data_IF_812027793370
#
_entry.id   IF_812027793370
#
_cell.length_a   1.000
_cell.length_b   1.000
_cell.length_c   1.000
_cell.angle_alpha   90.00
_cell.angle_beta   90.00
_cell.angle_gamma   90.00
#
_symmetry.space_group_name_H-M   'P 1'
#
loop_
_entity.id
_entity.type
_entity.pdbx_description
1 polymer ?
#
# COMPACT_ATOMS: atom_id res chain seq x y z
N UNK A 1 21.43 20.88 -0.07
CA UNK A 1 21.29 20.92 -1.08
C UNK A 1 19.99 20.32 -1.45
N UNK A 2 18.64 20.38 -0.52
CA UNK A 2 17.76 19.32 -0.06
C UNK A 2 16.72 19.95 -0.87
N UNK A 3 16.85 20.99 -2.13
CA UNK A 3 15.57 21.98 -1.45
C UNK A 3 14.59 22.27 -2.31
N UNK A 4 14.55 21.67 -3.70
CA UNK A 4 13.29 22.17 -4.76
C UNK A 4 13.04 20.66 -5.26
N UNK A 5 13.90 19.62 -5.82
CA UNK A 5 13.07 18.27 -6.02
C UNK A 5 12.85 17.66 -5.73
N UNK A 6 12.86 17.55 -4.07
CA UNK A 6 12.78 17.26 -3.65
C UNK A 6 10.89 17.30 -3.18
N UNK A 7 10.72 18.33 -2.80
CA UNK A 7 9.56 18.95 -2.65
C UNK A 7 8.59 19.06 -3.92
N UNK A 8 9.00 19.41 -5.03
CA UNK A 8 8.42 18.94 -6.34
C UNK A 8 7.54 17.49 -6.63
N UNK A 9 8.92 16.62 -5.91
CA UNK A 9 8.33 15.44 -5.74
C UNK A 9 6.87 15.01 -4.55
N UNK A 10 7.26 15.56 -3.36
CA UNK A 10 6.46 15.59 -2.45
C UNK A 10 4.77 16.18 -2.85
N UNK A 11 4.64 17.07 -4.04
CA UNK A 11 3.74 17.95 -4.14
C UNK A 11 3.27 17.00 -4.80
N UNK A 12 4.07 16.26 -6.27
CA UNK A 12 3.45 15.52 -7.04
C UNK A 12 2.69 14.28 -6.17
N UNK A 13 3.10 13.46 -5.85
CA UNK A 13 2.61 12.52 -4.92
C UNK A 13 1.46 13.18 -4.07
N UNK A 14 1.35 14.22 -3.41
CA UNK A 14 0.12 14.50 -2.66
C UNK A 14 -0.69 14.55 -3.64
N UNK A 15 -0.83 15.18 -5.11
CA UNK A 15 -1.68 15.53 -6.01
C UNK A 15 -2.13 13.60 -6.36
N UNK A 16 -1.40 13.08 -7.09
CA UNK A 16 -2.01 11.87 -7.07
C UNK A 16 -2.39 11.41 -5.90
N UNK A 17 -1.85 11.30 -4.84
CA UNK A 17 -3.13 10.84 -3.75
C UNK A 17 -3.90 11.23 -3.67
N UNK A 18 -4.55 12.54 -3.72
CA UNK A 18 -5.74 13.29 -3.68
C UNK A 18 -6.44 12.55 -4.62
N UNK A 19 -6.11 12.44 -6.07
CA UNK A 19 -7.01 11.70 -7.03
C UNK A 19 -7.29 10.65 -7.09
N UNK A 20 -6.64 9.82 -6.09
CA UNK A 20 -6.98 8.33 -5.51
C UNK A 20 -7.97 8.36 -4.63
N UNK A 21 -7.57 9.58 -3.20
CA UNK A 21 -8.62 9.79 -2.30
C UNK A 21 -10.00 10.22 -3.06
N UNK A 22 -10.09 11.10 -3.88
CA UNK A 22 -11.29 11.68 -4.26
C UNK A 22 -12.47 10.30 -5.37
N UNK A 23 -11.50 9.30 -5.48
CA UNK A 23 -11.21 7.87 -6.69
C UNK A 23 -12.18 6.94 -5.26
N UNK A 24 -11.51 6.62 -4.50
CA UNK A 24 -11.52 5.64 -3.90
C UNK A 24 -12.42 5.91 -2.25
N UNK A 25 -12.62 7.26 -1.77
CA UNK A 25 -13.00 7.86 -0.47
C UNK A 25 -13.57 9.51 -0.61
N UNK A 26 -14.64 9.34 -1.27
CA UNK A 26 -15.28 11.11 -1.62
C UNK A 26 -16.12 11.28 -0.30
N UNK A 27 -15.63 10.69 0.88
CA UNK A 27 -16.53 11.25 1.85
C UNK A 27 -15.61 10.91 3.50
N UNK A 28 -14.14 10.90 3.28
CA UNK A 28 -13.44 11.18 3.97
C UNK A 28 -12.32 12.07 4.18
N UNK A 29 -12.74 13.45 4.40
CA UNK A 29 -11.98 14.64 4.57
C UNK A 29 -10.09 13.86 5.09
N UNK A 30 -9.30 13.32 4.40
CA UNK A 30 -7.83 13.14 5.29
C UNK A 30 -7.23 14.54 5.00
N UNK A 31 -6.91 15.10 6.20
CA UNK A 31 -5.94 16.40 5.88
C UNK A 31 -4.27 16.01 5.44
N UNK A 32 -4.00 15.58 3.90
CA UNK A 32 -3.19 16.10 3.27
C UNK A 32 -2.56 17.59 3.12
N UNK A 33 -1.29 17.38 3.30
CA UNK A 33 -0.37 18.75 2.84
C UNK A 33 -1.11 19.55 2.02
N UNK A 34 -1.42 20.64 3.20
CA UNK A 34 -1.95 21.79 2.32
C UNK A 34 -0.97 22.67 1.79
N UNK A 35 -0.73 22.32 0.27
CA UNK A 35 -0.40 22.97 -0.71
C UNK A 35 -0.82 24.47 -0.38
N UNK A 36 -0.20 25.68 0.27
CA UNK A 36 -0.41 26.96 0.14
C UNK A 36 -0.38 27.20 -1.55
N UNK A 37 -1.64 27.80 -1.90
CA UNK A 37 -1.78 28.23 -3.49
C UNK A 37 -0.58 29.48 -4.03
N UNK A 38 -0.30 29.77 -3.24
CA UNK A 38 0.46 31.06 -3.09
C UNK A 38 1.53 30.86 -3.06
N UNK A 39 2.62 30.26 -4.11
CA UNK A 39 4.18 30.70 -4.45
C UNK A 39 4.23 30.35 -5.79
N UNK A 40 3.72 32.03 -5.92
CA UNK A 40 4.42 32.66 -7.96
C UNK A 40 5.07 31.03 -8.75
N UNK A 41 5.05 31.08 -9.60
CA UNK A 41 5.77 30.52 -10.81
C UNK A 41 7.36 31.35 -10.84
N UNK A 42 8.39 30.48 -10.25
CA UNK A 42 9.51 30.99 -10.52
C UNK A 42 10.26 29.87 -11.32
N UNK A 43 10.22 30.23 -12.30
CA UNK A 43 11.30 30.01 -13.46
C UNK A 43 11.73 28.58 -13.87
N UNK A 44 11.05 27.98 -14.49
CA UNK A 44 11.59 27.18 -15.93
C UNK A 44 13.08 26.86 -15.88
N UNK A 45 14.05 26.72 -15.03
CA UNK A 45 15.31 26.14 -15.77
C UNK A 45 15.21 24.84 -16.59
N UNK A 46 15.23 25.12 -17.64
CA UNK A 46 15.24 24.47 -18.61
C UNK A 46 16.95 24.93 -18.97
N UNK A 47 17.29 23.54 -18.51
CA UNK A 47 18.85 22.74 -18.17
C UNK A 47 18.14 22.55 -19.40
N UNK A 48 19.29 22.75 -20.58
CA UNK A 48 19.46 21.80 -21.92
C UNK A 48 20.83 21.08 -21.30
N UNK A 49 20.73 20.13 -20.85
CA UNK A 49 21.63 18.94 -20.53
C UNK A 49 21.74 18.82 -22.43
N UNK A 50 22.86 19.24 -22.66
CA UNK A 50 23.65 18.69 -23.57
C UNK A 50 23.87 17.30 -23.60
N UNK A 51 23.06 16.56 -24.94
CA UNK A 51 23.26 15.17 -25.05
C UNK A 51 24.55 14.76 -25.62
N UNK A 52 25.54 15.23 -24.31
CA UNK A 52 27.15 14.94 -24.81
C UNK A 52 27.45 13.79 -24.15
N UNK A 53 27.47 13.34 -23.82
CA UNK A 53 28.31 11.98 -23.39
C UNK A 53 27.73 10.62 -24.00
N UNK A 54 27.79 10.58 -25.03
CA UNK A 54 27.90 9.23 -25.95
C UNK A 54 28.69 8.55 -25.43
N UNK A 55 29.01 8.06 -25.16
CA UNK A 55 30.30 6.41 -24.53
C UNK A 55 29.64 5.22 -24.62
N UNK A 56 30.10 4.92 -25.92
CA UNK A 56 29.16 3.14 -26.24
C UNK A 56 30.53 2.45 -25.57
N UNK A 57 30.19 0.99 -24.91
CA UNK A 57 30.81 0.81 -24.12
C UNK A 57 31.23 -0.20 -25.61
N UNK A 58 32.54 -0.46 -25.41
CA UNK A 58 33.18 -0.88 -26.64
C UNK A 58 33.92 -2.52 -25.87
N UNK A 59 34.75 -3.68 -26.46
CA UNK A 59 34.71 -4.52 -25.91
C UNK A 59 36.32 -4.24 -25.40
N UNK A 60 36.96 -3.12 -25.95
CA UNK A 60 38.58 -3.43 -25.50
C UNK A 60 38.41 -2.16 -24.11
N UNK A 61 37.43 -1.45 -24.23
CA UNK A 61 37.05 -0.21 -23.22
C UNK A 61 36.78 -1.63 -21.68
N UNK A 62 35.79 -2.20 -21.85
CA UNK A 62 35.08 -3.35 -21.15
C UNK A 62 36.04 -4.01 -20.42
N UNK A 63 37.09 -4.92 -21.31
CA UNK A 63 38.50 -5.31 -20.74
C UNK A 63 39.67 -4.72 -19.66
N UNK A 64 39.60 -3.11 -20.70
CA UNK A 64 40.16 -2.32 -19.78
C UNK A 64 39.96 -1.74 -18.44
N UNK A 65 38.56 -2.02 -18.00
CA UNK A 65 37.78 -1.62 -16.92
C UNK A 65 37.65 -3.02 -15.99
N UNK A 66 37.78 -4.04 -16.52
CA UNK A 66 37.79 -5.32 -15.63
C UNK A 66 39.75 -5.34 -15.33
N UNK A 67 40.63 -4.63 -16.21
CA UNK A 67 41.61 -4.54 -16.19
C UNK A 67 42.34 -3.82 -14.87
N UNK A 68 41.38 -2.94 -14.29
CA UNK A 68 41.41 -1.63 -13.21
C UNK A 68 40.54 -2.14 -11.93
N UNK A 69 39.53 -2.20 -12.04
CA UNK A 69 38.57 -2.70 -11.18
C UNK A 69 37.23 -3.28 -11.98
N UNK A 70 36.96 -4.41 -11.45
CA UNK A 70 35.94 -4.88 -11.80
C UNK A 70 34.45 -4.13 -11.40
N UNK A 71 34.49 -3.49 -10.38
CA UNK A 71 33.22 -2.27 -9.87
C UNK A 71 33.24 -1.62 -10.85
N UNK A 72 34.23 -0.79 -11.42
CA UNK A 72 34.53 0.10 -12.23
C UNK A 72 33.71 -0.89 -13.52
N UNK A 73 33.78 -1.65 -14.07
CA UNK A 73 33.35 -2.57 -15.01
C UNK A 73 31.83 -2.62 -14.98
N UNK A 74 31.30 -3.10 -13.78
CA UNK A 74 30.20 -2.93 -12.98
C UNK A 74 29.16 -1.53 -13.29
N UNK A 75 29.68 -0.80 -12.83
CA UNK A 75 28.85 0.27 -12.69
C UNK A 75 29.24 0.89 -14.52
N UNK A 76 29.59 1.11 -14.99
CA UNK A 76 30.03 1.01 -16.81
C UNK A 76 29.03 0.76 -17.57
N UNK A 77 28.45 -1.15 -16.96
CA UNK A 77 27.53 -1.84 -17.76
C UNK A 77 26.31 -1.84 -17.64
N UNK A 78 26.23 -1.04 -16.23
CA UNK A 78 24.50 -0.59 -15.33
C UNK A 78 24.46 0.58 -16.18
N UNK A 79 25.36 1.78 -16.06
CA UNK A 79 24.97 3.13 -16.27
C UNK A 79 24.49 2.98 -18.20
N UNK A 80 25.20 2.19 -18.96
CA UNK A 80 25.07 1.83 -20.20
C UNK A 80 23.83 1.76 -20.96
N UNK A 81 23.23 2.89 -21.18
CA UNK A 81 21.73 3.12 -21.87
C UNK A 81 21.48 2.66 -23.58
N UNK A 82 20.08 2.25 -23.47
CA UNK A 82 19.91 1.42 -24.68
C UNK A 82 19.89 2.71 -25.72
N UNK A 83 20.56 3.08 -25.91
CA UNK A 83 20.69 3.78 -26.83
C UNK A 83 19.99 3.60 -28.51
N UNK A 84 18.82 4.15 -29.09
CA UNK A 84 17.92 3.93 -30.14
C UNK A 84 19.21 4.14 -31.17
N UNK A 85 19.29 3.38 -32.15
CA UNK A 85 20.12 4.04 -33.10
C UNK A 85 19.68 4.97 -33.68
N UNK A 86 21.60 5.88 -33.75
CA UNK A 86 21.65 7.15 -34.18
C UNK A 86 20.41 6.84 -35.91
N UNK A 87 19.31 7.93 -35.96
CA UNK A 87 19.20 8.19 -37.33
C UNK A 87 20.39 8.04 -38.37
N UNK A 88 20.60 7.35 -39.44
CA UNK A 88 21.84 7.09 -40.40
C UNK A 88 21.82 8.38 -41.28
N UNK A 89 22.54 9.43 -40.64
CA UNK A 89 22.64 10.77 -41.04
C UNK A 89 24.18 11.34 -41.20
N UNK A 90 24.48 10.97 -42.67
CA UNK A 90 25.39 11.58 -43.82
C UNK A 90 26.64 10.61 -43.06
N UNK A 91 27.17 9.77 -44.09
CA UNK A 91 28.20 9.31 -44.64
C UNK A 91 29.22 10.28 -43.95
N UNK A 92 30.19 9.72 -42.98
CA UNK A 92 31.55 10.46 -42.35
C UNK A 92 32.75 10.35 -43.07
N UNK A 93 33.44 11.38 -43.51
CA UNK A 93 34.55 11.33 -44.17
C UNK A 93 35.70 10.47 -43.24
N UNK A 94 35.07 10.49 -41.77
CA UNK A 94 35.60 8.90 -41.18
C UNK A 94 35.89 7.99 -41.23
N UNK A 95 34.82 7.23 -41.94
CA UNK A 95 34.77 5.82 -42.99
C UNK A 95 36.02 5.74 -43.87
N UNK A 96 36.38 6.51 -44.14
CA UNK A 96 37.45 6.57 -45.21
C UNK A 96 38.77 6.28 -44.69
N UNK A 97 39.29 7.17 -43.90
CA UNK A 97 40.53 6.98 -43.20
C UNK A 97 40.34 5.83 -41.82
N UNK A 98 40.61 4.47 -42.94
CA UNK A 98 40.73 3.38 -42.33
C UNK A 98 41.06 2.78 -40.91
N UNK A 99 40.28 3.76 -39.28
CA UNK A 99 40.53 3.49 -38.00
C UNK A 99 39.24 2.66 -37.75
N UNK A 100 39.82 1.15 -37.40
CA UNK A 100 38.81 0.28 -37.36
C UNK A 100 38.12 1.12 -35.89
N UNK A 101 37.11 1.41 -36.11
CA UNK A 101 36.31 1.68 -34.85
C UNK A 101 35.50 1.00 -34.46
N UNK A 102 35.72 -0.34 -33.17
CA UNK A 102 35.28 -0.87 -32.54
C UNK A 102 33.63 -0.61 -32.53
N UNK A 103 32.83 -2.17 -33.07
CA UNK A 103 31.71 -1.53 -33.00
C UNK A 103 31.09 -1.85 -31.53
N UNK A 104 30.15 -0.96 -31.08
CA UNK A 104 29.35 -1.37 -30.11
C UNK A 104 29.15 -2.47 -29.34
N UNK A 105 29.50 -2.88 -28.05
CA UNK A 105 28.67 -4.09 -27.72
C UNK A 105 27.07 -4.34 -27.97
N UNK A 106 26.47 -5.07 -28.03
CA UNK A 106 25.26 -5.22 -27.92
C UNK A 106 24.64 -5.82 -26.55
N UNK A 107 23.27 -4.93 -26.42
CA UNK A 107 22.80 -4.54 -24.62
C UNK A 107 22.82 -6.50 -23.88
N UNK A 108 22.82 -7.32 -24.61
CA UNK A 108 22.61 -8.50 -24.36
C UNK A 108 23.83 -8.87 -23.93
N UNK A 109 25.20 -9.01 -24.25
CA UNK A 109 26.56 -8.67 -24.21
C UNK A 109 26.84 -7.99 -22.98
N UNK A 110 26.21 -7.08 -23.19
CA UNK A 110 26.48 -6.20 -21.65
C UNK A 110 25.95 -6.65 -20.25
N UNK A 111 24.46 -7.28 -20.31
CA UNK A 111 24.03 -7.89 -19.45
C UNK A 111 24.74 -9.02 -18.85
N UNK A 112 24.84 -9.77 -19.81
CA UNK A 112 25.78 -10.80 -19.41
C UNK A 112 26.88 -10.96 -18.91
N UNK A 113 27.52 -9.86 -19.46
CA UNK A 113 29.26 -10.03 -18.52
C UNK A 113 29.01 -9.10 -17.46
N UNK A 114 27.96 -8.31 -17.32
CA UNK A 114 27.35 -7.14 -16.27
C UNK A 114 26.96 -8.62 -15.01
N UNK A 115 25.87 -9.90 -15.43
CA UNK A 115 25.80 -10.52 -14.39
C UNK A 115 26.93 -11.52 -13.86
N UNK A 116 27.88 -11.73 -14.87
CA UNK A 116 29.06 -12.73 -14.63
C UNK A 116 29.79 -11.38 -13.34
N UNK A 117 30.00 -10.26 -13.49
CA UNK A 117 30.96 -9.47 -12.54
C UNK A 117 30.20 -9.56 -11.41
N UNK A 118 28.89 -9.32 -11.56
CA UNK A 118 27.67 -9.04 -10.28
C UNK A 118 28.33 -10.06 -9.58
N UNK A 119 27.81 -11.44 -9.77
CA UNK A 119 28.33 -12.84 -9.33
C UNK A 119 29.50 -12.65 -7.96
N UNK A 120 30.65 -11.99 -8.65
CA UNK A 120 31.75 -11.72 -7.63
C UNK A 120 31.30 -10.57 -6.44
N UNK A 121 30.39 -10.09 -6.34
CA UNK A 121 30.02 -9.04 -5.57
C UNK A 121 28.79 -9.19 -5.11
N UNK A 122 28.33 -10.60 -4.25
CA UNK A 122 26.99 -10.59 -3.32
C UNK A 122 26.14 -9.86 -2.68
N UNK A 123 26.77 -9.44 -1.98
CA UNK A 123 26.35 -8.16 -1.55
C UNK A 123 25.85 -6.98 -2.46
N UNK A 124 26.43 -6.56 -3.33
CA UNK A 124 26.07 -5.33 -4.23
C UNK A 124 25.06 -6.02 -5.10
N UNK A 125 25.39 -7.64 -5.42
CA UNK A 125 24.25 -7.69 -6.24
C UNK A 125 22.72 -7.86 -5.37
N UNK A 126 22.86 -8.21 -4.07
CA UNK A 126 21.62 -8.45 -3.27
C UNK A 126 21.44 -6.52 -2.93
N UNK A 127 21.95 -5.73 -2.54
CA UNK A 127 21.28 -4.40 -3.04
C UNK A 127 20.46 -4.18 -4.07
N UNK A 128 21.72 -4.03 -4.96
CA UNK A 128 20.93 -3.97 -6.83
C UNK A 128 19.26 -4.71 -6.61
N UNK A 129 19.56 -5.71 -6.44
CA UNK A 129 18.43 -6.95 -6.55
C UNK A 129 16.78 -6.32 -5.56
N UNK A 130 17.42 -5.80 -4.56
CA UNK A 130 16.46 -5.09 -3.47
C UNK A 130 15.58 -4.03 -4.20
N UNK A 131 16.42 -2.72 -4.56
CA UNK A 131 15.91 -1.30 -4.61
C UNK A 131 15.40 -1.67 -6.42
N UNK A 132 16.01 -2.83 -7.37
CA UNK A 132 14.81 -2.86 -8.55
C UNK A 132 13.64 -3.49 -8.52
N UNK A 133 12.96 -4.28 -7.29
CA UNK A 133 11.96 -4.65 -7.54
C UNK A 133 10.93 -4.48 -7.80
N UNK A 134 10.76 -2.79 -7.15
CA UNK A 134 9.75 -2.19 -7.30
C UNK A 134 9.48 -1.22 -9.36
N UNK A 135 10.94 -1.88 -10.04
CA UNK A 135 10.71 -0.82 -10.92
C UNK A 135 10.63 -1.99 -12.15
N UNK A 136 11.09 -3.27 -11.73
CA UNK A 136 10.76 -4.55 -12.41
C UNK A 136 9.48 -4.71 -13.01
N UNK A 137 8.89 -5.13 -14.06
CA UNK A 137 7.52 -5.48 -13.77
C UNK A 137 7.31 -6.76 -14.09
N UNK A 138 6.49 -7.77 -13.05
CA UNK A 138 6.14 -8.78 -12.61
C UNK A 138 6.36 -9.98 -13.28
N UNK A 139 6.43 -9.63 -15.08
CA UNK A 139 6.64 -11.14 -16.19
C UNK A 139 8.51 -11.57 -16.01
N UNK A 140 9.22 -10.97 -15.32
CA UNK A 140 10.81 -11.23 -15.37
C UNK A 140 10.74 -12.61 -14.39
N UNK A 141 10.43 -13.63 -14.15
CA UNK A 141 11.02 -14.89 -13.21
C UNK A 141 12.13 -15.16 -13.81
N UNK A 142 12.26 -15.59 -12.57
CA UNK A 142 13.97 -15.76 -12.30
C UNK A 142 15.47 -16.04 -13.02
N UNK A 143 16.32 -15.62 -11.88
CA UNK A 143 17.54 -15.12 -12.56
C UNK A 143 17.94 -14.07 -13.81
N UNK A 144 16.60 -13.66 -14.46
CA UNK A 144 16.96 -12.09 -15.47
C UNK A 144 16.95 -11.42 -14.61
N UNK A 145 16.67 -11.11 -13.60
CA UNK A 145 16.71 -9.73 -12.51
C UNK A 145 18.02 -8.75 -12.93
N UNK A 146 18.96 -9.35 -12.97
CA UNK A 146 19.76 -8.40 -13.15
C UNK A 146 20.33 -8.26 -14.58
N UNK A 147 19.83 -9.00 -15.59
CA UNK A 147 20.07 -8.92 -17.17
C UNK A 147 18.90 -7.66 -17.22
N UNK A 148 17.87 -7.68 -16.49
CA UNK A 148 16.72 -6.37 -16.30
C UNK A 148 17.09 -5.23 -15.88
N UNK A 149 18.33 -5.29 -15.36
CA UNK A 149 18.72 -3.66 -14.42
C UNK A 149 19.48 -3.16 -15.30
N UNK A 150 20.41 -3.89 -16.36
CA UNK A 150 21.21 -3.12 -17.37
C UNK A 150 20.74 -2.37 -18.31
N UNK A 151 20.68 -1.20 -18.08
CA UNK A 151 20.36 0.30 -19.12
C UNK A 151 19.28 0.71 -18.94
N UNK A 152 18.59 0.06 -18.28
CA UNK A 152 17.00 1.03 -17.60
C UNK A 152 17.83 2.21 -16.47
N UNK A 153 16.67 2.85 -16.67
CA UNK A 153 17.27 4.36 -16.19
C UNK A 153 16.79 3.84 -14.83
N UNK A 154 16.48 3.00 -14.07
CA UNK A 154 16.36 2.60 -12.90
C UNK A 154 17.71 2.36 -12.13
N UNK A 155 19.37 1.45 -12.46
CA UNK A 155 19.82 1.15 -12.20
C UNK A 155 20.70 2.92 -11.83
N UNK A 156 20.85 4.09 -12.66
CA UNK A 156 21.23 5.34 -12.20
C UNK A 156 20.54 5.80 -10.98
N UNK A 157 19.08 5.74 -11.45
CA UNK A 157 18.46 6.11 -9.71
C UNK A 157 19.15 5.38 -8.25
N UNK A 158 19.19 4.32 -8.46
CA UNK A 158 19.52 3.04 -7.49
C UNK A 158 21.13 3.73 -6.93
N UNK A 159 21.94 4.06 -8.08
CA UNK A 159 23.77 3.81 -7.78
C UNK A 159 23.46 5.55 -7.24
N UNK A 160 22.92 6.91 -8.27
CA UNK A 160 22.99 8.17 -7.95
C UNK A 160 22.27 8.72 -6.42
N UNK A 161 20.62 8.23 -6.42
CA UNK A 161 20.03 8.45 -5.86
C UNK A 161 19.13 9.74 -6.40
N UNK A 162 18.19 10.48 -5.35
CA UNK A 162 17.92 11.86 -6.05
C UNK A 162 19.13 13.03 -6.81
N UNK A 163 20.43 12.57 -6.53
CA UNK A 163 21.22 13.37 -7.27
C UNK A 163 20.90 12.92 -8.89
N UNK A 164 20.07 12.18 -9.23
CA UNK A 164 20.29 11.81 -10.69
C UNK A 164 18.75 12.54 -11.14
N UNK A 165 19.03 14.06 -12.44
CA UNK A 165 18.22 14.69 -12.99
C UNK A 165 16.50 13.99 -12.94
N UNK A 166 16.67 12.98 -13.47
CA UNK A 166 15.19 12.12 -13.87
C UNK A 166 14.57 11.15 -12.97
N UNK A 167 15.56 11.71 -11.60
CA UNK A 167 15.21 10.36 -10.38
C UNK A 167 13.38 10.69 -9.97
N UNK A 168 13.10 11.89 -10.10
CA UNK A 168 11.56 12.10 -9.47
C UNK A 168 10.81 11.72 -10.35
N UNK A 169 11.03 11.23 -12.13
CA UNK A 169 10.10 11.32 -13.30
C UNK A 169 10.08 9.89 -13.13
N UNK A 170 10.94 9.19 -13.22
CA UNK A 170 11.26 7.57 -13.10
C UNK A 170 10.45 7.46 -11.83
N UNK A 171 10.61 7.63 -10.91
CA UNK A 171 9.73 7.11 -9.36
C UNK A 171 8.44 7.77 -9.62
N UNK A 172 7.85 9.00 -10.44
CA UNK A 172 6.79 9.43 -10.20
C UNK A 172 6.08 8.43 -11.78
N UNK A 173 6.77 8.23 -12.44
CA UNK A 173 6.27 7.48 -13.59
C UNK A 173 5.72 5.76 -12.71
N UNK A 174 6.80 5.60 -12.01
CA UNK A 174 6.50 4.00 -11.50
C UNK A 174 5.99 3.85 -10.33
N UNK A 175 5.53 5.13 -9.52
CA UNK A 175 3.95 5.22 -8.53
C UNK A 175 2.73 5.04 -9.27
N UNK A 176 2.93 5.73 -10.32
CA UNK A 176 1.89 6.53 -11.51
C UNK A 176 0.97 5.10 -11.84
N UNK A 177 2.09 4.08 -12.30
CA UNK A 177 1.79 3.52 -13.25
C UNK A 177 1.38 2.07 -11.76
N UNK A 178 2.16 1.87 -10.96
CA UNK A 178 1.40 1.15 -10.08
C UNK A 178 0.16 1.26 -9.74
N UNK A 179 -0.27 2.69 -8.90
CA UNK A 179 -1.33 3.14 -8.66
C UNK A 179 -2.01 3.09 -9.98
N UNK A 180 -2.36 2.76 -10.92
CA UNK A 180 -3.19 2.54 -12.29
C UNK A 180 -3.23 1.16 -12.03
N UNK A 181 -2.59 0.17 -12.02
CA UNK A 181 -2.38 -1.12 -11.79
C UNK A 181 -3.18 -1.33 -10.49
N UNK A 182 -3.48 -0.62 -9.79
CA UNK A 182 -4.34 -0.93 -8.15
C UNK A 182 -3.39 -1.81 -7.62
N UNK A 183 -1.44 -1.84 -7.52
CA UNK A 183 -0.57 -2.68 -6.95
C UNK A 183 -0.05 -1.68 -5.73
N UNK A 184 -1.07 -1.83 -4.65
CA UNK A 184 -0.87 -1.54 -3.34
C UNK A 184 0.89 -2.22 -3.24
N UNK A 185 1.30 -2.91 -2.94
CA UNK A 185 2.34 -3.55 -2.58
C UNK A 185 3.82 -2.76 -3.12
N UNK A 186 3.49 -2.72 -4.51
CA UNK A 186 4.45 -2.34 -5.29
C UNK A 186 4.40 -1.22 -5.04
N UNK A 187 3.45 -0.06 -4.56
CA UNK A 187 3.02 1.46 -4.40
C UNK A 187 3.99 1.39 -3.35
N UNK A 188 3.67 0.78 -2.30
CA UNK A 188 4.10 0.39 -0.94
C UNK A 188 5.71 0.41 -0.92
N UNK A 189 6.26 0.02 -1.42
CA UNK A 189 7.39 -0.66 -1.70
C UNK A 189 8.33 0.60 -1.96
N UNK A 190 7.82 1.27 -3.17
CA UNK A 190 8.77 2.40 -4.01
C UNK A 190 8.73 3.51 -2.78
N UNK A 191 7.53 3.51 -1.97
CA UNK A 191 7.59 4.68 -0.97
C UNK A 191 8.27 4.35 0.26
N UNK A 192 8.01 3.22 0.48
CA UNK A 192 9.24 3.00 1.74
C UNK A 192 11.14 2.75 1.36
N UNK A 193 11.30 2.79 -0.18
CA UNK A 193 12.83 2.37 -0.16
C UNK A 193 13.25 3.80 -0.68
N UNK A 194 12.45 4.30 -1.31
CA UNK A 194 12.53 6.27 -1.76
C UNK A 194 12.54 7.16 -0.99
N UNK A 195 11.88 6.69 -0.83
CA UNK A 195 10.63 8.30 -0.17
C UNK A 195 10.67 8.37 1.30
N UNK A 196 10.45 7.38 2.32
CA UNK A 196 10.41 7.22 3.38
C UNK A 196 11.55 7.74 4.05
N UNK A 197 12.22 8.58 4.26
CA UNK A 197 13.27 9.20 4.91
C UNK A 197 12.93 10.69 4.67
N UNK A 198 11.90 11.18 3.94
CA UNK A 198 11.26 12.32 3.67
C UNK A 198 10.48 13.10 4.71
N UNK A 199 11.01 14.13 5.36
CA UNK A 199 9.80 14.87 6.65
C UNK A 199 8.64 15.14 5.79
N UNK A 200 7.44 15.63 6.80
CA UNK A 200 6.09 15.43 6.23
C UNK A 200 5.46 14.24 5.52
N UNK A 201 6.27 13.09 5.06
CA UNK A 201 5.26 12.05 4.17
C UNK A 201 4.26 10.94 4.88
N UNK A 202 4.32 10.91 6.16
CA UNK A 202 3.57 10.42 7.01
C UNK A 202 2.28 10.37 6.29
N UNK A 203 1.52 11.56 6.37
CA UNK A 203 0.31 11.94 5.54
C UNK A 203 0.07 11.62 4.42
N UNK A 204 0.86 11.32 3.60
CA UNK A 204 0.91 11.12 1.86
C UNK A 204 0.75 9.49 2.74
N UNK A 205 1.29 8.36 2.80
CA UNK A 205 1.50 7.44 2.82
C UNK A 205 0.57 6.86 3.45
N UNK A 206 -0.58 7.51 4.77
CA UNK A 206 -1.68 7.11 5.51
C UNK A 206 -2.64 7.39 4.64
N UNK A 207 -2.55 8.42 3.74
CA UNK A 207 -3.22 8.10 2.79
C UNK A 207 -3.80 7.12 1.49
N UNK A 208 -2.38 6.81 1.01
CA UNK A 208 -2.39 5.96 -0.17
C UNK A 208 -2.43 4.38 0.36
N UNK A 209 -2.53 4.23 1.90
CA UNK A 209 -3.01 2.85 3.22
C UNK A 209 -4.31 2.60 3.34
N UNK A 210 -4.57 4.09 2.76
CA UNK A 210 -6.43 4.38 3.14
C UNK A 210 -6.61 3.83 1.28
N UNK A 211 -6.28 4.45 0.51
CA UNK A 211 -6.95 3.67 -0.68
C UNK A 211 -6.71 2.41 -0.57
N UNK A 212 -6.14 1.90 -0.35
CA UNK A 212 -5.51 0.65 -0.51
C UNK A 212 -6.47 -0.58 0.62
N UNK A 213 -6.61 -0.51 1.53
CA UNK A 213 -7.59 -0.43 2.58
C UNK A 213 -9.27 -0.32 1.91
N UNK A 214 -9.69 0.56 0.83
CA UNK A 214 -10.75 1.10 1.01
C UNK A 214 -10.91 0.06 -0.55
N UNK A 215 -10.17 -0.80 -1.33
CA UNK A 215 -10.02 -1.25 -2.75
C UNK A 215 -9.71 -2.96 -2.70
N UNK A 216 -9.00 -3.16 -2.17
CA UNK A 216 -8.36 -4.71 -1.37
C UNK A 216 -9.64 -4.85 -0.33
N UNK A 217 -9.76 -6.61 -0.77
CA UNK A 217 -10.02 -7.60 -0.05
C UNK A 217 -10.22 -7.85 1.37
N UNK A 218 -8.73 -8.01 1.20
CA UNK A 218 -7.89 -8.14 2.86
C UNK A 218 -7.49 -6.34 3.41
N UNK A 219 -8.01 -5.80 2.45
CA UNK A 219 -7.93 -4.38 3.22
C UNK A 219 -7.23 -3.97 4.58
N UNK A 220 -8.00 -4.69 5.14
CA UNK A 220 -7.81 -4.35 7.01
C UNK A 220 -6.28 -4.25 7.11
N UNK A 221 -5.67 -5.21 6.14
CA UNK A 221 -4.29 -5.60 6.88
C UNK A 221 -3.69 -4.11 6.66
N UNK A 222 -3.48 -3.66 5.88
CA UNK A 222 -2.97 -2.20 5.41
C UNK A 222 -3.40 -1.18 6.61
N UNK A 223 -4.30 -1.12 7.61
CA UNK A 223 -4.72 -0.30 8.70
C UNK A 223 -3.80 -0.25 9.94
N UNK A 224 -3.44 -1.43 9.66
CA UNK A 224 -2.25 -1.52 11.12
C UNK A 224 -1.05 -0.52 11.11
N UNK A 225 -0.94 -0.43 9.50
CA UNK A 225 0.68 0.56 9.36
C UNK A 225 0.10 1.88 9.06
N UNK A 226 -0.69 2.11 9.29
CA UNK A 226 -1.11 3.87 9.47
C UNK A 226 -0.69 4.34 10.66
N UNK A 227 0.12 5.41 10.57
CA UNK A 227 0.68 6.05 12.07
C UNK A 227 -0.79 6.55 12.24
N UNK A 228 -1.12 7.48 12.00
CA UNK A 228 -2.20 8.27 12.86
C UNK A 228 -3.44 7.10 13.71
N UNK A 229 -3.78 7.47 14.38
CA UNK A 229 -4.82 6.36 15.27
C UNK A 229 -5.84 6.96 15.12
N UNK A 230 -6.62 7.93 14.80
CA UNK A 230 -7.75 8.79 14.87
C UNK A 230 -8.06 8.26 13.05
N UNK A 231 -7.61 8.70 11.89
CA UNK A 231 -7.75 8.08 10.44
C UNK A 231 -7.66 6.98 10.59
N UNK A 232 -7.01 5.80 11.33
CA UNK A 232 -7.16 4.11 11.31
C UNK A 232 -8.82 3.87 11.79
N UNK A 233 -8.76 4.49 13.45
CA UNK A 233 -10.00 4.27 13.95
C UNK A 233 -11.30 4.38 13.43
N UNK A 234 -11.40 5.69 12.66
CA UNK A 234 -12.43 6.13 11.58
C UNK A 234 -12.58 5.25 10.30
N UNK A 235 -11.72 4.93 9.68
CA UNK A 235 -11.78 4.11 8.44
C UNK A 235 -11.93 2.64 8.73
N UNK A 236 -11.34 2.12 9.83
CA UNK A 236 -11.87 0.52 9.98
C UNK A 236 -13.47 0.64 10.51
N UNK A 237 -13.82 1.43 11.48
CA UNK A 237 -15.69 1.66 11.34
C UNK A 237 -15.96 1.97 10.15
N UNK A 238 -15.76 2.34 9.19
CA UNK A 238 -16.32 2.45 7.91
C UNK A 238 -16.29 1.83 7.06
N UNK A 239 -15.26 0.11 6.92
CA UNK A 239 -15.07 -0.36 5.84
C UNK A 239 -15.32 -1.92 6.77
N UNK A 240 -15.78 -1.73 7.89
CA UNK A 240 -16.04 -3.03 8.31
C UNK A 240 -17.25 -3.86 7.68
N UNK A 241 -18.34 -3.38 7.09
CA UNK A 241 -19.22 -4.29 6.59
C UNK A 241 -18.42 -4.97 4.90
N UNK A 242 -17.33 -4.58 4.76
CA UNK A 242 -16.42 -4.98 3.21
C UNK A 242 -15.41 -6.71 4.40
N UNK A 243 -15.61 -6.70 5.36
CA UNK A 243 -14.28 -7.65 5.84
C UNK A 243 -15.18 -8.48 6.67
N UNK A 244 -14.70 -9.81 7.22
CA UNK A 244 -14.77 -10.96 8.00
C UNK A 244 -14.79 -10.52 9.24
N UNK A 245 -15.61 -11.34 10.06
CA UNK A 245 -15.78 -11.10 11.46
C UNK A 245 -14.48 -10.92 12.67
N UNK A 246 -13.74 -11.90 12.12
CA UNK A 246 -12.53 -12.21 12.59
C UNK A 246 -11.74 -11.01 12.38
N UNK A 247 -11.53 -10.20 11.41
CA UNK A 247 -10.36 -9.18 10.80
C UNK A 247 -11.21 -8.02 11.75
N UNK A 248 -12.52 -7.80 11.54
CA UNK A 248 -13.24 -6.30 11.86
C UNK A 248 -12.76 -6.63 13.54
N UNK A 249 -13.05 -7.83 14.64
CA UNK A 249 -12.64 -7.98 15.62
C UNK A 249 -11.18 -7.50 16.15
N UNK A 250 -10.50 -7.68 15.18
CA UNK A 250 -8.92 -7.57 15.17
C UNK A 250 -8.75 -6.36 15.22
N UNK A 251 -9.38 -5.63 14.14
CA UNK A 251 -8.73 -4.47 13.74
C UNK A 251 -9.45 -3.43 14.74
N UNK A 252 -10.64 -3.43 14.76
CA UNK A 252 -11.19 -2.56 16.33
C UNK A 252 -10.92 -2.94 17.86
N UNK A 253 -10.31 -4.28 18.16
CA UNK A 253 -9.93 -4.49 19.12
C UNK A 253 -8.09 -3.62 19.10
N UNK A 254 -7.03 -3.53 18.27
CA UNK A 254 -6.15 -3.00 18.29
C UNK A 254 -6.31 -1.72 18.28
N UNK A 255 -7.57 -0.66 17.27
CA UNK A 255 -7.66 0.51 17.24
C UNK A 255 -8.44 0.74 18.92
N UNK A 256 -9.03 -0.18 19.70
CA UNK A 256 -9.50 0.26 21.20
C UNK A 256 -8.18 0.40 22.02
N UNK A 257 -7.08 -0.51 21.89
CA UNK A 257 -5.63 -0.24 22.94
C UNK A 257 -4.99 0.95 22.93
N UNK A 258 -5.23 1.21 21.49
CA UNK A 258 -4.40 2.70 21.25
C UNK A 258 -4.70 4.11 22.55
N UNK A 259 -3.59 4.68 23.36
CA UNK A 259 -4.12 5.50 24.29
C UNK A 259 -4.26 7.02 23.44
N UNK A 260 -4.08 7.50 22.10
CA UNK A 260 -3.85 8.61 21.63
C UNK A 260 -5.42 8.92 21.03
N UNK A 261 -6.27 8.05 20.85
CA UNK A 261 -7.57 8.32 20.26
C UNK A 261 -8.74 9.10 20.87
N UNK A 262 -9.59 9.44 20.19
CA UNK A 262 -10.59 10.86 20.61
C UNK A 262 -11.73 10.09 21.36
N UNK A 263 -12.24 10.47 22.70
CA UNK A 263 -13.02 9.68 23.60
C UNK A 263 -14.28 9.67 22.81
N UNK A 264 -14.88 10.07 21.95
CA UNK A 264 -16.16 9.75 20.97
C UNK A 264 -15.85 8.45 20.04
N UNK A 265 -14.59 9.12 19.15
CA UNK A 265 -13.99 7.61 18.65
C UNK A 265 -14.13 6.59 19.38
N UNK A 266 -13.34 6.10 20.51
CA UNK A 266 -13.12 5.36 21.54
C UNK A 266 -14.98 4.64 22.14
N UNK A 267 -15.94 5.91 22.13
CA UNK A 267 -16.92 5.08 22.35
C UNK A 267 -17.19 4.30 21.22
N UNK A 268 -17.43 4.91 20.10
CA UNK A 268 -17.85 4.30 18.93
C UNK A 268 -17.03 2.90 18.26
N UNK A 269 -15.84 2.88 19.28
CA UNK A 269 -14.95 1.68 19.02
C UNK A 269 -15.99 0.80 19.49
N UNK A 270 -15.93 1.08 21.12
CA UNK A 270 -16.60 -0.26 22.60
C UNK A 270 -17.50 -0.46 21.66
N UNK A 271 -19.06 0.80 21.64
CA UNK A 271 -19.93 0.04 20.83
C UNK A 271 -20.02 -0.98 19.40
N UNK A 272 -19.05 -0.33 18.44
CA UNK A 272 -19.57 -1.61 17.73
C UNK A 272 -18.27 -2.89 17.68
N UNK A 273 -17.56 -3.12 18.82
CA UNK A 273 -16.85 -4.26 19.38
C UNK A 273 -17.90 -5.01 20.05
N UNK A 274 -18.46 -4.57 20.76
CA UNK A 274 -19.89 -4.94 21.51
C UNK A 274 -20.79 -5.92 20.22
N UNK A 275 -21.16 -4.82 19.61
CA UNK A 275 -22.20 -5.12 18.23
C UNK A 275 -21.15 -6.44 17.63
N UNK A 276 -20.41 -6.76 17.13
CA UNK A 276 -19.89 -7.71 16.59
C UNK A 276 -19.37 -8.90 17.42
N UNK A 277 -20.04 -8.82 18.48
CA UNK A 277 -19.46 -9.58 19.29
C UNK A 277 -21.18 -10.48 19.87
N UNK A 278 -22.13 -9.88 19.75
CA UNK A 278 -23.51 -10.17 19.73
C UNK A 278 -23.32 -10.74 18.56
N UNK A 279 -23.40 -10.67 17.18
CA UNK A 279 -23.22 -11.06 15.97
C UNK A 279 -22.08 -12.81 15.69
N UNK A 280 -21.08 -12.60 16.68
CA UNK A 280 -20.79 -13.87 16.94
C UNK A 280 -21.04 -14.79 17.69
N UNK A 281 -21.95 -14.57 18.81
CA UNK A 281 -22.44 -15.01 19.66
C UNK A 281 -24.08 -15.55 18.94
N UNK A 282 -24.59 -14.65 17.89
CA UNK A 282 -26.17 -15.75 17.40
C UNK A 282 -25.32 -16.39 16.57
N UNK A 283 -24.27 -16.17 15.85
CA UNK A 283 -23.67 -17.41 14.45
C UNK A 283 -23.44 -18.30 15.36
N UNK A 284 -22.82 -18.18 16.60
CA UNK A 284 -22.76 -19.78 17.21
C UNK A 284 -24.07 -20.43 17.58
N UNK A 285 -24.72 -19.80 17.01
CA UNK A 285 -26.43 -20.69 18.06
C UNK A 285 -26.68 -21.27 17.05
N UNK A 286 -26.69 -20.75 15.56
CA UNK A 286 -27.24 -21.25 14.36
C UNK A 286 -26.40 -21.25 12.80
N UNK A 287 -25.21 -21.95 12.55
CA UNK A 287 -24.13 -21.67 11.49
C UNK A 287 -24.91 -21.68 10.14
N UNK A 288 -25.65 -22.60 10.20
CA UNK A 288 -26.95 -22.71 8.75
C UNK A 288 -27.78 -21.98 8.14
N UNK A 289 -27.85 -21.31 9.08
CA UNK A 289 -28.90 -19.73 8.11
C UNK A 289 -28.58 -18.35 7.82
N UNK A 290 -27.15 -17.87 7.91
CA UNK A 290 -26.38 -16.63 7.52
C UNK A 290 -25.03 -17.15 6.93
N UNK A 291 -25.15 -16.99 5.73
CA UNK A 291 -23.65 -17.48 5.03
C UNK A 291 -22.67 -16.36 5.96
N UNK A 292 -22.44 -15.44 6.30
CA UNK A 292 -22.11 -14.33 6.69
C UNK A 292 -22.33 -13.22 7.80
N UNK A 293 -21.25 -12.44 8.87
CA UNK A 293 -22.17 -11.74 10.11
C UNK A 293 -23.50 -10.52 9.04
N UNK A 294 -22.55 -10.37 7.82
CA UNK A 294 -22.95 -9.01 7.45
C UNK A 294 -24.92 -8.93 6.56
N UNK A 295 -24.91 -10.41 6.14
CA UNK A 295 -26.08 -11.16 6.31
C UNK A 295 -27.32 -11.67 7.89
N UNK A 296 -26.52 -11.40 9.04
CA UNK A 296 -27.21 -11.53 10.11
C UNK A 296 -27.89 -9.70 10.48
N UNK A 297 -26.23 -8.92 10.15
CA UNK A 297 -27.14 -7.64 10.19
C UNK A 297 -28.21 -6.90 9.78
N UNK A 298 -28.29 -7.91 8.31
CA UNK A 298 -29.14 -7.37 7.64
C UNK A 298 -30.60 -7.95 8.13
N UNK A 299 -30.45 -8.92 8.60
CA UNK A 299 -32.16 -10.07 8.85
C UNK A 299 -32.10 -9.32 10.40
N UNK A 300 -31.44 -8.62 11.52
CA UNK A 300 -31.76 -8.16 12.72
C UNK A 300 -32.39 -6.68 12.14
N UNK A 301 -32.34 -5.97 11.35
CA UNK A 301 -33.10 -5.04 10.59
C UNK A 301 -34.51 -5.06 9.98
N UNK A 302 -34.57 -6.60 8.98
CA UNK A 302 -35.30 -7.02 8.30
C UNK A 302 -36.56 -7.60 8.93
N UNK A 303 -35.90 -8.51 9.97
CA UNK A 303 -36.57 -10.04 10.85
C UNK A 303 -36.13 -10.04 12.18
N UNK A 304 -36.13 -8.75 12.51
CA UNK A 304 -35.92 -9.15 14.08
C UNK A 304 -36.67 -10.22 15.10
N UNK A 305 -37.91 -10.75 15.20
CA UNK A 305 -38.74 -11.85 15.69
C UNK A 305 -37.57 -12.95 15.55
N UNK A 306 -37.46 -13.53 14.41
CA UNK A 306 -36.73 -14.75 13.82
C UNK A 306 -35.28 -14.73 14.63
N UNK A 307 -34.50 -13.60 15.03
CA UNK A 307 -33.51 -13.25 15.65
C UNK A 307 -33.60 -13.76 16.91
N UNK A 308 -34.55 -13.47 17.77
CA UNK A 308 -35.13 -13.31 19.05
C UNK A 308 -35.57 -14.68 19.55
N UNK A 309 -36.46 -15.34 18.47
CA UNK A 309 -36.84 -16.43 18.64
C UNK A 309 -35.72 -17.84 18.64
N UNK A 310 -34.98 -17.43 17.98
CA UNK A 310 -33.46 -18.28 17.88
C UNK A 310 -32.62 -17.81 19.09
N UNK A 311 -32.51 -16.85 19.83
CA UNK A 311 -31.88 -16.47 21.21
C UNK A 311 -32.92 -17.26 21.87
N UNK A 312 -34.12 -17.45 22.19
CA UNK A 312 -34.63 -17.38 23.27
C UNK A 312 -34.78 -19.59 23.18
N UNK A 313 -34.83 -19.87 21.78
CA UNK A 313 -34.98 -21.45 21.63
C UNK A 313 -33.35 -21.66 22.45
N UNK A 314 -32.31 -21.03 22.20
CA UNK A 314 -30.96 -21.22 23.03
C UNK A 314 -31.23 -20.77 24.29
N UNK A 315 -31.85 -20.12 25.00
CA UNK A 315 -32.37 -20.01 26.72
C UNK A 315 -31.02 -18.93 26.94
N UNK A 316 -30.56 -18.11 26.04
CA UNK A 316 -29.63 -17.17 26.17
C UNK A 316 -30.14 -16.05 26.46
N UNK A 317 -30.29 -15.66 28.06
CA UNK A 317 -31.00 -14.81 28.33
C UNK A 317 -30.04 -13.15 27.85
N UNK A 318 -29.01 -13.28 28.84
CA UNK A 318 -27.73 -12.33 28.59
C UNK A 318 -27.66 -11.88 27.34
N UNK A 319 -27.23 -12.85 26.24
CA UNK A 319 -27.79 -12.52 24.76
C UNK A 319 -28.78 -11.51 24.43
N UNK A 320 -29.82 -11.47 24.82
CA UNK A 320 -31.26 -10.86 24.85
C UNK A 320 -30.82 -9.35 25.07
N UNK A 321 -30.17 -9.08 26.51
CA UNK A 321 -30.05 -7.79 27.04
C UNK A 321 -29.06 -7.54 26.09
N UNK A 322 -28.12 -8.20 25.82
CA UNK A 322 -26.86 -7.17 24.83
C UNK A 322 -27.69 -6.71 23.88
N UNK A 323 -28.45 -7.71 22.95
CA UNK A 323 -29.16 -7.12 21.90
C UNK A 323 -30.02 -6.46 21.87
N UNK A 324 -30.77 -6.12 23.07
CA UNK A 324 -32.04 -4.40 23.36
C UNK A 324 -31.34 -3.52 23.14
N UNK A 325 -30.03 -3.31 23.87
CA UNK A 325 -29.26 -2.41 23.47
C UNK A 325 -28.95 -1.84 22.11
N UNK A 326 -28.96 -2.37 21.21
CA UNK A 326 -28.65 -2.40 19.57
C UNK A 326 -30.00 -2.18 18.84
N UNK A 327 -30.94 -3.10 19.04
CA UNK A 327 -31.97 -3.48 18.50
C UNK A 327 -33.21 -3.39 19.22
N UNK A 328 -34.69 -2.39 18.97
CA UNK A 328 -35.58 -2.67 19.88
C UNK A 328 -36.58 -3.95 19.69
N UNK A 329 -36.53 -4.51 20.89
CA UNK A 329 -37.39 -5.70 21.16
C UNK A 329 -38.90 -5.57 20.47
N UNK A 330 -39.21 -6.82 19.86
CA UNK A 330 -40.52 -6.70 19.56
C UNK A 330 -41.70 -6.78 20.56
N UNK A 331 -42.50 -6.21 21.23
CA UNK A 331 -43.78 -6.09 22.19
C UNK A 331 -44.05 -7.20 22.50
N UNK A 332 -44.76 -8.20 21.19
CA UNK A 332 -44.93 -9.54 21.32
C UNK A 332 -43.89 -10.23 21.90
N UNK A 333 -42.86 -10.55 21.89
CA UNK A 333 -42.12 -11.08 22.33
C UNK A 333 -41.58 -10.96 23.99
N UNK A 334 -41.91 -9.55 23.98
CA UNK A 334 -40.94 -8.72 25.51
C UNK A 334 -42.09 -9.43 26.80
N UNK A 335 -43.45 -9.86 26.94
CA UNK A 335 -44.05 -10.74 27.36
C UNK A 335 -43.33 -11.88 28.01
N UNK A 336 -43.17 -12.88 26.41
CA UNK A 336 -42.80 -14.46 26.77
C UNK A 336 -41.33 -14.16 26.86
N UNK A 337 -40.51 -13.51 27.00
CA UNK A 337 -39.30 -13.08 27.25
C UNK A 337 -39.26 -12.93 28.60
N UNK A 338 -39.87 -12.16 28.76
CA UNK A 338 -39.53 -12.01 30.45
C UNK A 338 -40.41 -13.01 31.53
N UNK A 339 -41.20 -13.74 31.14
CA UNK A 339 -41.84 -14.61 31.65
C UNK A 339 -40.78 -15.85 31.41
N UNK A 340 -40.47 -16.25 30.22
CA UNK A 340 -39.11 -17.36 30.85
C UNK A 340 -38.11 -17.23 31.12
N UNK A 341 -37.56 -15.53 31.63
CA UNK A 341 -36.48 -15.22 31.49
C UNK A 341 -36.99 -15.12 33.81
N UNK A 342 -37.87 -14.72 33.82
CA UNK A 342 -38.25 -14.88 35.75
C UNK A 342 -38.45 -16.56 35.94
N UNK A 343 -39.03 -17.52 34.71
CA UNK A 343 -38.98 -19.01 35.21
C UNK A 343 -37.56 -19.16 35.44
N UNK A 344 -36.53 -18.76 34.62
CA UNK A 344 -34.99 -19.24 34.54
C UNK A 344 -35.02 -18.61 36.02
N UNK A 345 -34.74 -17.49 36.34
CA UNK A 345 -33.86 -17.09 37.16
C UNK A 345 -34.61 -17.86 38.58
N UNK A 346 -35.87 -17.98 38.67
CA UNK A 346 -36.38 -18.91 39.47
C UNK A 346 -35.71 -20.32 39.70
N UNK A 347 -35.23 -21.04 38.89
CA UNK A 347 -34.99 -22.33 38.62
C UNK A 347 -33.72 -22.32 39.23
N UNK A 348 -32.62 -20.97 38.89
CA UNK A 348 -31.27 -21.02 39.15
C UNK A 348 -31.11 -20.49 41.06
N UNK A 349 -32.40 -19.85 41.46
CA UNK A 349 -32.48 -20.09 43.21
C UNK A 349 -32.14 -18.62 42.68
N UNK A 350 -31.71 -17.27 41.97
CA UNK A 350 -31.48 -16.35 42.22
C UNK A 350 -32.13 -15.36 42.34
N UNK A 351 -32.68 -15.43 43.56
CA UNK A 351 -34.06 -14.40 44.02
C UNK A 351 -33.38 -12.92 43.91
N UNK A 352 -32.38 -12.58 43.66
CA UNK A 352 -31.83 -11.11 43.87
C UNK A 352 -32.29 -10.32 42.67
N UNK A 353 -31.76 -11.15 41.40
CA UNK A 353 -32.01 -10.57 40.05
C UNK A 353 -33.18 -10.68 39.70
N UNK A 354 -34.14 -11.34 40.04
CA UNK A 354 -35.84 -11.92 39.70
C UNK A 354 -36.89 -10.85 40.18
N UNK A 355 -36.14 -9.88 41.00
CA UNK A 355 -37.01 -8.56 41.53
C UNK A 355 -36.90 -7.01 41.27
N UNK A 356 -36.04 -6.84 40.47
CA UNK A 356 -35.74 -6.08 39.44
C UNK A 356 -36.23 -6.15 38.28
#
# INVERSE_FOLDING_TARGET
MKTVQTESLLIGIGQLTQQCLNTCLPDICIPLLKCDEDREASSSFKQTVSDSNQYRITASILNFLKSKSNITAIIACLSASKIHKAPKSGLSWMELIGNKKESPLEMECIANECELLLSEFPVLQRFLSTLSVPFVDDYTEGNEYNRSICGKICSSLILLGFHYPAANEVIMEALQKAVTEKNWKKVLQILDLHIGELEDFAGVKDALLCCAAAEETDGWKYLFVVEDPDLRSKLALHFLDKWPLEACQEILGYCFCEPHIAADLKQDLQNKIKELEIYRKILTLKDDVWANWQDLKKNCVDNPHTIIAIILEAKDYELCEDWSLFYPIPTELLTSLHREHLLHLLHIKDTERSLQ
#
